data_IF_911692257166
#
_entry.id   IF_911692257166
#
_cell.length_a   1.000
_cell.length_b   1.000
_cell.length_c   1.000
_cell.angle_alpha   90.00
_cell.angle_beta   90.00
_cell.angle_gamma   90.00
#
_symmetry.space_group_name_H-M   'P 1'
#
loop_
_entity.id
_entity.type
_entity.pdbx_description
1 polymer ?
#
# COMPACT_ATOMS: atom_id res chain seq x y z
N UNK A 1 13.95 -9.11 8.89
CA UNK A 1 13.89 -8.51 7.56
C UNK A 1 12.50 -7.69 7.54
N UNK A 2 12.73 -6.48 7.21
CA UNK A 2 11.51 -5.60 7.59
C UNK A 2 10.62 -5.72 6.42
N UNK A 3 9.46 -6.26 6.81
CA UNK A 3 7.74 -6.61 5.75
C UNK A 3 8.17 -5.09 5.10
N UNK A 4 8.02 -5.02 3.69
CA UNK A 4 8.23 -4.06 2.59
C UNK A 4 6.99 -3.03 2.73
N UNK A 5 5.74 -3.57 3.10
CA UNK A 5 5.13 -2.22 3.75
C UNK A 5 5.22 -1.38 4.42
N UNK A 6 6.31 -1.44 5.56
CA UNK A 6 6.56 -0.66 6.37
C UNK A 6 7.26 0.50 5.36
N UNK A 7 7.48 0.90 4.20
CA UNK A 7 8.20 1.67 3.73
C UNK A 7 7.37 2.73 3.27
N UNK A 8 5.68 2.25 3.14
CA UNK A 8 4.81 2.47 2.50
C UNK A 8 3.61 3.82 3.79
N UNK A 9 4.45 5.11 3.60
CA UNK A 9 3.71 5.58 4.94
C UNK A 9 2.58 6.71 4.88
N UNK A 10 2.80 6.97 3.30
CA UNK A 10 1.42 7.70 2.60
C UNK A 10 1.41 7.06 1.30
N UNK A 11 -0.03 7.39 1.23
CA UNK A 11 -0.97 6.70 0.14
C UNK A 11 -0.06 7.20 -1.33
N UNK A 12 0.33 6.37 -2.01
CA UNK A 12 0.60 6.88 -3.79
C UNK A 12 -0.08 7.21 -4.82
N UNK A 13 -1.75 7.28 -3.99
CA UNK A 13 -2.58 8.11 -4.95
C UNK A 13 -2.80 9.37 -4.56
N UNK A 14 -2.77 9.84 -3.30
CA UNK A 14 -3.12 11.01 -2.96
C UNK A 14 -2.27 11.66 -1.84
N UNK A 15 -1.23 11.16 -1.58
CA UNK A 15 -0.11 11.69 -0.69
C UNK A 15 -0.50 11.75 0.60
N UNK A 16 -1.46 11.12 0.93
CA UNK A 16 -2.20 11.16 2.32
C UNK A 16 -1.76 10.17 3.47
N UNK A 17 -1.36 10.81 4.84
CA UNK A 17 -1.02 9.72 5.36
C UNK A 17 -1.47 9.06 6.25
N UNK A 18 -3.02 8.68 5.94
CA UNK A 18 -4.20 8.22 6.49
C UNK A 18 -4.44 6.81 5.56
N UNK A 19 -3.03 5.91 5.66
CA UNK A 19 -2.66 5.04 4.66
C UNK A 19 -2.37 3.64 5.43
N UNK A 20 -3.59 3.14 6.01
CA UNK A 20 -3.25 1.88 7.15
C UNK A 20 -3.73 0.88 6.62
N UNK A 21 -3.62 -0.57 7.74
CA UNK A 21 -3.36 -1.84 7.47
C UNK A 21 -5.12 -1.96 7.19
N UNK A 22 -5.29 -2.66 6.05
CA UNK A 22 -6.72 -2.91 6.01
C UNK A 22 -7.19 -4.49 6.67
N UNK A 23 -5.97 -5.03 5.95
CA UNK A 23 -6.26 -6.93 6.22
C UNK A 23 -4.65 -7.53 6.15
N UNK A 24 -4.45 -8.39 6.75
CA UNK A 24 -3.08 -9.45 6.35
C UNK A 24 -2.63 -8.62 5.30
N UNK A 25 -2.36 -8.83 4.05
CA UNK A 25 -2.30 -8.58 2.91
C UNK A 25 -2.34 -7.10 2.24
N UNK A 26 -3.17 -6.25 2.68
CA UNK A 26 -3.45 -5.18 2.34
C UNK A 26 -3.02 -4.04 3.14
N UNK A 27 -3.13 -2.63 2.28
CA UNK A 27 -3.54 -1.47 3.06
C UNK A 27 -4.47 -0.31 2.57
N UNK A 28 -5.39 0.52 3.42
CA UNK A 28 -6.36 0.90 2.29
C UNK A 28 -6.16 2.59 3.46
N UNK A 29 -6.23 3.71 1.93
CA UNK A 29 -6.13 4.65 2.41
C UNK A 29 -7.91 5.48 2.72
N UNK A 30 -7.88 5.69 4.07
CA UNK A 30 -9.07 6.33 4.67
C UNK A 30 -9.70 7.63 3.39
N UNK A 31 -8.90 8.41 3.03
CA UNK A 31 -9.43 9.70 2.32
C UNK A 31 -9.75 9.07 0.99
N UNK A 32 -8.89 8.73 -0.28
CA UNK A 32 -9.50 8.53 -1.31
C UNK A 32 -9.53 7.03 -2.17
N UNK A 33 -9.72 6.19 -0.30
CA UNK A 33 -10.19 5.17 -0.34
C UNK A 33 -9.43 3.82 -1.10
N UNK A 34 -8.29 4.33 -1.57
CA UNK A 34 -7.70 3.41 -3.06
C UNK A 34 -6.67 2.57 -1.77
N UNK A 35 -6.98 1.12 -2.52
CA UNK A 35 -6.38 -0.17 -1.35
C UNK A 35 -5.27 -0.69 -2.24
N UNK A 36 -4.04 -1.09 -1.70
CA UNK A 36 -3.41 -1.76 -2.24
C UNK A 36 -3.20 -2.97 -1.18
N UNK A 37 -2.88 -4.12 -2.39
CA UNK A 37 -2.64 -5.81 -2.13
C UNK A 37 -1.19 -5.56 -2.25
N UNK A 38 -0.51 -6.23 -1.30
CA UNK A 38 0.89 -6.96 -1.57
C UNK A 38 0.86 -8.16 -1.19
N UNK A 39 0.95 -8.57 -2.80
CA UNK A 39 1.41 -9.79 -3.41
C UNK A 39 2.64 -10.17 -3.97
N UNK A 40 3.21 -11.10 -3.52
CA UNK A 40 4.56 -11.25 -3.19
C UNK A 40 4.78 -11.77 -4.87
N UNK A 41 3.70 -12.08 -5.67
CA UNK A 41 3.76 -12.16 -7.20
C UNK A 41 3.43 -10.85 -8.34
N UNK A 42 3.24 -9.86 -7.52
CA UNK A 42 2.49 -9.04 -8.60
C UNK A 42 3.88 -7.68 -8.47
N UNK A 43 4.85 -7.94 -9.48
CA UNK A 43 5.84 -6.66 -9.74
C UNK A 43 6.02 -7.07 -10.91
N UNK A 44 5.12 -6.30 -11.92
CA UNK A 44 5.42 -6.14 -13.33
C UNK A 44 5.63 -4.68 -13.45
N UNK A 45 6.93 -4.15 -13.80
CA UNK A 45 7.21 -2.80 -14.13
C UNK A 45 7.32 -2.81 -15.46
N UNK A 46 6.29 -1.70 -16.07
CA UNK A 46 6.08 -1.13 -17.23
C UNK A 46 7.33 -0.15 -17.72
N UNK A 47 7.69 -0.33 -18.87
CA UNK A 47 8.56 0.86 -19.14
C UNK A 47 7.72 1.19 -20.21
#
# INVERSE_FOLDING_TARGET
MNHPLHQFHYCPRCGSAAFAEHNEKSKKCAECGFIYYFNSSAAVVAV
#
